data_IF_387551168828
#
_entry.id   IF_387551168828
#
_cell.length_a   1.000
_cell.length_b   1.000
_cell.length_c   1.000
_cell.angle_alpha   90.00
_cell.angle_beta   90.00
_cell.angle_gamma   90.00
#
_symmetry.space_group_name_H-M   'P 1'
#
loop_
_entity.id
_entity.type
_entity.pdbx_description
1 polymer ?
#
# COMPACT_ATOMS: atom_id res chain seq x y z
N UNK A 1 -42.84 2.32 50.16
CA UNK A 1 -41.76 1.15 48.75
C UNK A 1 -41.91 0.89 47.35
N UNK A 2 -43.12 0.81 46.87
CA UNK A 2 -43.51 0.92 45.65
C UNK A 2 -42.60 1.88 44.61
N UNK A 3 -42.61 2.86 44.94
CA UNK A 3 -41.74 4.34 44.18
C UNK A 3 -40.36 3.95 44.53
N UNK A 4 -39.50 3.55 45.58
CA UNK A 4 -38.17 3.23 44.71
C UNK A 4 -37.84 1.81 44.21
N UNK A 5 -39.23 1.01 43.77
CA UNK A 5 -38.58 -0.04 43.18
C UNK A 5 -38.89 0.43 41.44
N UNK A 6 -39.93 1.76 41.59
CA UNK A 6 -40.12 1.84 40.12
C UNK A 6 -38.90 3.23 39.89
N UNK A 7 -38.12 3.89 40.64
CA UNK A 7 -37.21 4.84 40.18
C UNK A 7 -35.45 3.68 40.05
N UNK A 8 -35.48 2.34 40.65
CA UNK A 8 -34.20 1.62 40.56
C UNK A 8 -34.33 1.01 39.28
N UNK A 9 -35.85 0.89 38.40
CA UNK A 9 -36.18 -0.02 37.26
C UNK A 9 -35.45 1.45 36.33
N UNK A 10 -35.82 2.64 36.22
CA UNK A 10 -35.46 3.69 35.25
C UNK A 10 -34.01 3.52 35.76
N UNK A 11 -33.60 3.50 35.90
CA UNK A 11 -32.03 3.77 36.32
C UNK A 11 -31.15 2.40 36.19
N UNK A 12 -31.36 1.32 36.21
CA UNK A 12 -30.92 0.22 35.67
C UNK A 12 -31.28 0.20 33.72
N UNK A 13 -32.70 0.63 33.39
CA UNK A 13 -32.97 0.49 32.41
C UNK A 13 -31.79 1.85 31.43
N UNK A 14 -31.68 2.86 32.06
CA UNK A 14 -31.06 4.35 31.63
C UNK A 14 -29.32 3.31 31.61
N UNK A 15 -28.41 2.68 32.58
CA UNK A 15 -27.36 2.41 32.69
C UNK A 15 -27.34 1.15 31.48
N UNK A 16 -28.43 0.31 31.28
CA UNK A 16 -28.27 -0.20 30.38
C UNK A 16 -28.41 0.29 28.88
N UNK A 17 -28.89 1.20 28.51
CA UNK A 17 -28.88 2.01 27.31
C UNK A 17 -27.78 2.72 27.06
N UNK A 18 -26.99 3.10 28.16
CA UNK A 18 -25.54 3.29 27.60
C UNK A 18 -24.72 2.82 27.53
N UNK A 19 -24.45 1.16 28.36
CA UNK A 19 -23.39 0.39 27.57
C UNK A 19 -24.21 -0.56 26.25
N UNK A 20 -25.15 0.02 25.39
CA UNK A 20 -25.57 -0.20 23.89
C UNK A 20 -24.25 0.92 22.87
N UNK A 21 -24.09 1.39 23.34
CA UNK A 21 -23.61 2.67 22.64
C UNK A 21 -21.90 2.50 22.31
N UNK A 22 -21.34 1.73 22.84
CA UNK A 22 -19.68 1.39 23.07
C UNK A 22 -19.21 0.40 22.17
N UNK A 23 -20.09 -0.45 20.77
CA UNK A 23 -19.01 -0.94 20.03
C UNK A 23 -19.05 0.21 18.75
N UNK A 24 -17.88 0.39 18.97
CA UNK A 24 -17.36 0.97 18.00
C UNK A 24 -16.26 -0.10 17.19
N UNK A 25 -16.76 -0.61 16.06
CA UNK A 25 -16.84 -1.46 15.65
C UNK A 25 -14.72 -1.21 15.29
N UNK A 26 -13.93 -1.71 15.69
CA UNK A 26 -12.59 -1.60 15.20
C UNK A 26 -12.67 -2.01 13.46
N UNK A 27 -12.37 -0.92 12.78
CA UNK A 27 -12.18 -0.94 11.53
C UNK A 27 -10.76 -1.89 11.59
N UNK A 28 -11.31 -2.90 11.47
CA UNK A 28 -10.08 -4.27 10.51
C UNK A 28 -9.59 -3.65 9.41
N UNK A 29 -8.11 -3.06 9.47
CA UNK A 29 -7.69 -2.59 7.91
C UNK A 29 -7.68 -3.64 6.93
N UNK A 30 -8.08 -4.56 7.05
CA UNK A 30 -8.56 -5.68 5.97
C UNK A 30 -9.31 -5.68 4.69
N UNK A 31 -10.43 -4.30 5.01
CA UNK A 31 -11.17 -4.35 3.95
C UNK A 31 -10.97 -3.22 2.90
N UNK A 32 -10.17 -2.73 2.87
CA UNK A 32 -10.16 -1.64 2.08
C UNK A 32 -9.55 -2.24 0.51
N UNK A 33 -10.11 -2.13 -0.27
CA UNK A 33 -9.91 -2.51 -2.15
C UNK A 33 -9.54 -1.65 -2.91
N UNK A 34 -8.72 -0.44 -1.91
CA UNK A 34 -8.61 0.98 -2.68
C UNK A 34 -7.08 0.92 -2.49
N UNK A 35 -6.35 1.92 -3.41
CA UNK A 35 -5.19 2.20 -3.41
C UNK A 35 -4.49 2.80 -1.79
N UNK A 36 -3.48 2.30 -1.17
CA UNK A 36 -3.31 2.65 0.37
C UNK A 36 -3.08 4.28 0.12
N UNK A 37 -2.92 5.16 1.18
CA UNK A 37 -3.25 6.62 1.49
C UNK A 37 -1.68 7.08 1.28
N UNK A 38 -1.06 6.54 0.90
CA UNK A 38 0.62 6.79 0.82
C UNK A 38 1.06 8.15 0.82
N UNK A 39 1.97 8.66 1.80
CA UNK A 39 2.82 10.02 1.21
C UNK A 39 4.13 9.81 1.76
N UNK A 40 4.91 9.91 0.57
CA UNK A 40 5.98 9.43 -0.13
C UNK A 40 7.29 10.65 -0.19
N UNK A 41 8.49 10.87 0.44
CA UNK A 41 9.50 11.68 -0.19
C UNK A 41 10.09 10.85 -0.66
N UNK A 42 10.11 11.30 -2.37
CA UNK A 42 10.69 10.53 -3.99
C UNK A 42 12.24 10.84 -4.06
N UNK A 43 13.20 10.35 -4.73
CA UNK A 43 14.32 10.72 -4.84
C UNK A 43 15.10 12.24 -4.77
N UNK A 44 14.12 12.69 -5.59
CA UNK A 44 14.15 13.90 -6.03
C UNK A 44 13.62 15.24 -4.74
N UNK A 45 13.27 14.79 -3.77
CA UNK A 45 12.81 15.38 -2.55
C UNK A 45 11.29 16.44 -2.52
N UNK A 46 10.32 15.52 -3.64
CA UNK A 46 9.13 15.35 -4.09
C UNK A 46 8.06 14.70 -3.26
N UNK A 47 7.24 15.29 -2.39
CA UNK A 47 6.39 14.49 -1.72
C UNK A 47 5.01 14.29 -2.87
N UNK A 48 4.99 12.92 -2.82
CA UNK A 48 3.78 12.15 -3.58
C UNK A 48 2.73 10.97 -2.86
N UNK A 49 1.33 11.70 -3.09
CA UNK A 49 0.22 10.65 -2.50
C UNK A 49 -0.40 9.73 -3.93
N UNK A 50 -1.60 9.01 -3.54
CA UNK A 50 -2.27 8.57 -4.26
C UNK A 50 -2.79 9.80 -5.57
N UNK A 51 -2.81 10.89 -5.04
CA UNK A 51 -3.82 11.95 -5.76
C UNK A 51 -2.97 12.00 -6.93
N UNK A 52 -1.35 12.13 -6.91
CA UNK A 52 -0.49 11.86 -8.15
C UNK A 52 -0.63 11.29 -9.36
N UNK A 53 -1.18 10.00 -9.16
CA UNK A 53 -1.35 8.98 -9.90
C UNK A 53 -2.81 9.34 -11.34
N UNK A 54 -2.14 9.16 -11.98
CA UNK A 54 -3.19 9.37 -13.44
C UNK A 54 -4.42 8.40 -13.56
N UNK A 55 -5.38 9.07 -13.58
CA UNK A 55 -7.18 8.27 -13.63
C UNK A 55 -6.60 7.10 -15.17
N UNK A 56 -7.88 6.47 -14.91
CA UNK A 56 -8.18 5.46 -15.78
C UNK A 56 -6.56 4.63 -16.25
N UNK A 57 -6.12 4.20 -15.11
CA UNK A 57 -4.74 3.41 -15.67
C UNK A 57 -4.38 2.63 -14.52
N UNK A 58 -3.92 1.80 -14.78
CA UNK A 58 -3.28 0.30 -13.91
C UNK A 58 -2.45 0.92 -12.93
N UNK A 59 -2.48 0.58 -11.92
CA UNK A 59 -1.31 0.55 -10.84
C UNK A 59 -0.80 -0.61 -9.91
N UNK A 60 0.62 -0.92 -10.34
CA UNK A 60 1.41 -1.57 -9.62
C UNK A 60 2.20 -1.03 -8.59
N UNK A 61 1.74 -1.15 -7.12
CA UNK A 61 3.17 -0.90 -6.27
C UNK A 61 3.80 -2.10 -5.63
N UNK A 62 4.96 -1.71 -5.34
CA UNK A 62 6.36 -2.74 -5.03
C UNK A 62 6.55 -1.61 -3.63
N UNK A 63 6.10 -2.83 -2.78
CA UNK A 63 6.69 -2.30 -1.50
C UNK A 63 8.20 -2.86 -1.26
N UNK A 64 9.04 -2.57 -1.16
CA UNK A 64 10.98 -3.33 -0.54
C UNK A 64 11.54 -2.44 0.05
N UNK A 65 13.02 -3.01 0.14
CA UNK A 65 13.72 -2.61 1.00
C UNK A 65 15.02 -2.44 -0.29
N UNK A 66 16.00 -1.42 -0.34
CA UNK A 66 17.02 -1.42 -1.23
C UNK A 66 17.81 -2.33 -1.07
N UNK A 67 18.10 -2.83 0.40
CA UNK A 67 19.22 -3.41 0.82
C UNK A 67 18.55 -5.11 0.78
N UNK A 68 17.69 -5.23 0.45
CA UNK A 68 16.64 -6.45 0.41
C UNK A 68 17.21 -7.32 -0.89
N UNK A 69 18.04 -8.53 -0.97
CA UNK A 69 18.63 -9.00 -1.99
C UNK A 69 17.02 -9.47 -2.84
N UNK A 70 16.45 -10.25 -2.31
CA UNK A 70 15.04 -10.24 -2.92
C UNK A 70 14.19 -9.52 -3.60
N UNK A 71 14.55 -8.22 -3.57
CA UNK A 71 13.60 -6.69 -4.07
C UNK A 71 14.96 -6.52 -5.06
N UNK A 72 16.65 -6.80 -4.81
CA UNK A 72 17.31 -6.64 -6.05
C UNK A 72 16.73 -7.74 -7.37
N UNK A 73 16.78 -8.55 -6.88
CA UNK A 73 16.80 -9.59 -7.65
C UNK A 73 15.25 -9.33 -8.78
N UNK A 74 14.10 -8.85 -7.93
CA UNK A 74 13.01 -9.05 -8.88
C UNK A 74 13.25 -7.63 -9.55
N UNK A 75 13.74 -6.74 -9.21
CA UNK A 75 14.07 -6.03 -9.92
C UNK A 75 15.07 -5.86 -11.53
N UNK A 76 16.56 -6.25 -10.93
CA UNK A 76 17.09 -7.52 -11.87
C UNK A 76 16.12 -8.14 -13.13
N UNK A 77 15.34 -9.08 -12.19
CA UNK A 77 14.59 -10.02 -13.43
C UNK A 77 13.32 -8.93 -14.22
N UNK A 78 13.29 -8.10 -13.78
CA UNK A 78 11.86 -6.92 -14.25
C UNK A 78 12.16 -5.96 -15.24
N UNK A 79 13.30 -5.33 -15.44
CA UNK A 79 14.18 -4.53 -15.87
C UNK A 79 14.09 -4.61 -17.23
N UNK A 80 14.27 -5.51 -18.13
CA UNK A 80 14.27 -5.81 -19.18
C UNK A 80 12.83 -5.98 -20.01
N UNK A 81 11.81 -5.94 -18.81
CA UNK A 81 10.30 -5.97 -19.29
C UNK A 81 9.79 -4.63 -18.70
N UNK A 82 10.32 -3.75 -18.30
CA UNK A 82 9.68 -2.43 -18.15
C UNK A 82 8.83 -1.35 -19.19
N UNK A 83 9.83 -1.84 -20.62
CA UNK A 83 9.29 -1.15 -21.47
C UNK A 83 8.06 -1.28 -21.87
N UNK A 84 7.28 -2.96 -21.92
CA UNK A 84 6.00 -3.46 -21.64
C UNK A 84 4.95 -3.22 -20.69
N UNK A 85 5.91 -2.66 -19.88
CA UNK A 85 4.65 -1.65 -18.68
C UNK A 85 4.50 -0.53 -19.24
N UNK A 86 4.66 0.32 -19.80
CA UNK A 86 4.45 1.86 -19.96
C UNK A 86 3.14 2.38 -19.82
N UNK A 87 2.28 1.84 -19.81
CA UNK A 87 0.86 1.48 -19.48
C UNK A 87 0.35 1.57 -18.28
N UNK A 88 1.16 1.05 -17.14
CA UNK A 88 0.86 0.66 -16.11
C UNK A 88 1.78 1.64 -14.63
N UNK A 89 1.34 2.18 -14.47
CA UNK A 89 1.96 3.10 -13.31
C UNK A 89 2.87 2.50 -12.01
N UNK A 90 3.97 2.33 -11.86
CA UNK A 90 4.99 1.78 -10.58
C UNK A 90 4.99 2.56 -9.95
N UNK A 91 4.74 2.33 -8.65
CA UNK A 91 4.88 2.87 -7.52
C UNK A 91 6.20 1.50 -6.19
N UNK A 92 7.08 2.56 -6.42
CA UNK A 92 7.90 2.03 -5.33
C UNK A 92 8.45 2.02 -4.25
N UNK A 93 7.42 1.68 -3.27
CA UNK A 93 7.54 2.25 -1.53
C UNK A 93 8.37 1.55 -0.59
N UNK A 94 9.29 2.21 0.26
CA UNK A 94 10.18 1.63 0.91
C UNK A 94 9.50 2.31 2.20
N UNK A 95 10.20 2.02 3.47
CA UNK A 95 10.30 2.46 4.85
C UNK A 95 11.51 2.90 5.26
N UNK A 96 12.73 2.52 4.13
CA UNK A 96 14.19 2.78 4.22
C UNK A 96 14.14 4.10 4.47
N UNK A 97 14.08 5.20 5.51
CA UNK A 97 14.90 6.32 5.59
C UNK A 97 15.65 7.33 5.16
N UNK A 98 16.79 6.48 4.47
CA UNK A 98 17.84 7.20 3.54
C UNK A 98 17.67 7.60 2.14
N UNK A 99 17.63 8.33 1.47
CA UNK A 99 17.27 8.91 0.33
C UNK A 99 18.55 8.49 -0.51
N UNK A 100 19.72 8.59 -0.11
CA UNK A 100 20.97 8.30 -0.92
C UNK A 100 20.69 6.67 -1.28
N UNK A 101 20.27 5.25 -0.33
CA UNK A 101 19.95 4.22 -0.47
C UNK A 101 19.19 3.85 -1.89
N UNK A 102 17.88 4.77 -1.45
CA UNK A 102 17.26 4.66 -2.54
C UNK A 102 17.37 5.36 -4.20
N UNK A 103 18.12 6.84 -4.02
CA UNK A 103 18.77 7.03 -5.43
C UNK A 103 20.18 6.09 -6.32
N UNK A 104 20.65 5.01 -5.20
CA UNK A 104 21.38 4.23 -5.77
C UNK A 104 20.67 3.08 -6.33
N UNK A 105 19.49 2.67 -5.71
CA UNK A 105 18.68 1.56 -6.13
C UNK A 105 18.25 2.20 -7.32
N UNK A 106 17.63 3.43 -7.53
CA UNK A 106 17.28 3.97 -8.56
C UNK A 106 18.17 4.18 -10.16
N UNK A 107 19.30 4.27 -9.65
CA UNK A 107 19.93 4.35 -10.77
C UNK A 107 20.31 3.11 -11.25
N UNK A 108 20.87 2.01 -10.15
CA UNK A 108 21.46 0.77 -10.80
C UNK A 108 20.68 -0.02 -11.23
N UNK A 109 19.28 0.44 -11.37
CA UNK A 109 17.98 -0.37 -12.50
C UNK A 109 17.97 0.69 -13.74
N UNK A 110 18.35 1.62 -13.76
CA UNK A 110 18.05 2.50 -14.48
C UNK A 110 16.68 3.22 -14.28
N UNK A 111 15.97 3.46 -13.16
CA UNK A 111 14.47 3.78 -13.16
C UNK A 111 13.73 5.08 -13.80
N UNK A 112 14.80 5.80 -13.26
CA UNK A 112 14.87 7.48 -13.83
C UNK A 112 14.43 7.57 -15.26
N UNK A 113 14.76 6.42 -16.39
CA UNK A 113 14.58 6.56 -18.32
C UNK A 113 12.81 6.38 -17.73
N UNK A 114 11.85 5.82 -16.48
CA UNK A 114 10.62 5.58 -17.11
C UNK A 114 10.07 6.75 -16.93
N UNK A 115 9.08 7.01 -17.03
CA UNK A 115 8.20 8.15 -16.63
C UNK A 115 6.88 7.64 -15.74
N UNK A 116 6.52 6.71 -16.00
CA UNK A 116 5.66 5.61 -15.03
C UNK A 116 5.91 5.28 -14.22
N UNK A 117 7.24 5.67 -13.72
CA UNK A 117 7.76 4.57 -12.27
C UNK A 117 7.80 5.68 -11.42
N UNK A 118 7.44 5.73 -10.08
CA UNK A 118 7.81 6.69 -9.22
C UNK A 118 8.27 5.65 -8.28
N UNK A 119 9.33 6.12 -7.32
CA UNK A 119 10.14 5.51 -6.16
C UNK A 119 10.35 6.76 -5.03
N UNK A 120 9.76 5.84 -3.76
CA UNK A 120 10.17 7.04 -2.79
C UNK A 120 9.91 5.91 -1.55
N UNK A 121 10.51 6.73 -0.34
CA UNK A 121 10.12 6.45 1.11
C UNK A 121 8.73 6.91 2.41
N UNK A 122 8.24 6.41 2.67
CA UNK A 122 7.00 6.73 3.69
C UNK A 122 7.84 6.67 4.72
N UNK A 123 9.38 6.44 5.58
CA UNK A 123 9.82 6.83 6.15
C UNK A 123 8.97 6.04 7.70
N UNK A 124 9.54 6.33 8.42
CA UNK A 124 9.20 5.69 10.11
C UNK A 124 7.33 5.62 10.19
N UNK A 125 6.74 6.13 8.82
CA UNK A 125 4.98 6.05 9.26
C UNK A 125 4.62 4.50 8.96
N UNK A 126 5.20 3.81 8.36
CA UNK A 126 4.88 2.61 7.89
C UNK A 126 3.22 2.45 7.13
N UNK A 127 2.89 3.27 6.79
CA UNK A 127 1.09 3.61 6.56
C UNK A 127 1.43 2.16 5.57
N UNK A 128 2.01 1.85 4.72
CA UNK A 128 1.57 0.97 3.26
C UNK A 128 1.81 -0.56 4.02
N UNK A 129 3.12 -0.30 5.27
CA UNK A 129 2.99 -1.83 5.54
C UNK A 129 2.14 -1.86 6.37
N UNK A 130 1.10 -1.51 7.02
CA UNK A 130 0.53 -1.67 7.91
C UNK A 130 -1.11 -1.92 7.26
N UNK A 131 -1.24 -1.42 6.43
CA UNK A 131 -2.36 -1.60 5.34
C UNK A 131 -2.44 -2.71 4.78
N UNK A 132 -1.50 -3.35 4.43
CA UNK A 132 -1.41 -4.66 3.65
C UNK A 132 -0.72 -5.60 4.52
N UNK A 133 -0.42 -5.39 6.17
CA UNK A 133 0.00 -5.89 6.92
C UNK A 133 1.38 -6.66 6.18
N UNK A 134 2.45 -6.46 5.77
CA UNK A 134 2.98 -6.77 4.96
C UNK A 134 4.37 -7.46 6.32
N UNK A 135 4.47 -8.44 5.92
CA UNK A 135 5.68 -8.99 6.62
C UNK A 135 6.99 -9.12 6.31
N UNK A 136 7.45 -9.58 5.23
CA UNK A 136 8.52 -9.51 4.28
C UNK A 136 8.35 -8.67 2.83
N UNK A 137 9.59 -8.36 2.01
CA UNK A 137 10.08 -7.99 0.82
C UNK A 137 10.53 -8.42 0.11
N UNK A 138 10.15 -8.35 -1.31
CA UNK A 138 9.35 -7.62 -1.52
C UNK A 138 8.08 -7.93 -1.45
N UNK A 139 6.62 -7.07 -1.35
CA UNK A 139 5.13 -7.59 -1.73
C UNK A 139 4.78 -6.56 -3.02
N UNK A 140 3.91 -7.35 -3.41
CA UNK A 140 3.12 -6.35 -4.63
C UNK A 140 1.79 -6.69 -4.35
N UNK A 141 1.20 -5.32 -5.02
CA UNK A 141 -0.04 -5.16 -5.29
C UNK A 141 -0.13 -4.32 -6.64
N UNK A 142 -1.60 -5.18 -7.07
CA UNK A 142 -1.83 -4.29 -8.77
C UNK A 142 -3.46 -4.37 -8.23
N UNK A 143 -3.93 -3.04 -8.90
CA UNK A 143 -4.73 -2.32 -8.87
C UNK A 143 -5.36 -2.61 -10.69
N UNK A 144 -6.86 -2.25 -10.49
CA UNK A 144 -7.09 -1.84 -11.81
C UNK A 144 -7.07 -0.15 -12.13
N UNK A 145 -7.54 0.03 -13.47
CA UNK A 145 -7.85 1.52 -14.00
C UNK A 145 -9.24 2.21 -13.12
N UNK A 146 -9.85 1.25 -11.98
CA UNK A 146 -10.53 2.23 -11.28
C UNK A 146 -10.09 2.34 -9.80
N UNK A 147 -8.68 1.87 -9.80
CA UNK A 147 -8.31 1.75 -8.31
C UNK A 147 -8.82 0.46 -7.71
N UNK A 148 -9.53 -0.23 -7.87
CA UNK A 148 -9.48 -1.54 -7.21
C UNK A 148 -8.43 -2.20 -7.55
N UNK A 149 -8.25 -3.26 -6.27
CA UNK A 149 -7.30 -4.30 -5.83
C UNK A 149 -7.60 -5.55 -6.78
N UNK A 150 -6.68 -5.82 -7.70
CA UNK A 150 -6.74 -7.19 -8.58
C UNK A 150 -6.58 -8.26 -8.14
N UNK A 151 -5.03 -7.92 -7.57
CA UNK A 151 -3.59 -8.80 -7.13
C UNK A 151 -3.21 -8.50 -6.14
N UNK A 152 -2.26 -9.49 -4.75
CA UNK A 152 -1.28 -9.38 -4.46
C UNK A 152 -0.57 -10.33 -4.14
N UNK A 153 1.02 -10.05 -3.87
CA UNK A 153 1.99 -11.15 -4.04
C UNK A 153 2.93 -10.99 -3.00
N UNK A 154 2.22 -11.62 -1.80
CA UNK A 154 3.67 -11.85 -0.50
C UNK A 154 4.89 -12.61 -0.91
N UNK A 155 4.80 -13.14 -2.23
CA UNK A 155 6.30 -14.18 -2.93
C UNK A 155 6.00 -13.38 -4.57
N UNK A 156 7.46 -13.18 -4.56
CA UNK A 156 7.52 -12.86 -6.13
C UNK A 156 6.87 -14.18 -7.18
N UNK A 157 5.71 -13.73 -8.07
CA UNK A 157 5.86 -14.40 -8.96
C UNK A 157 6.67 -14.74 -10.25
N UNK A 158 6.53 -15.69 -11.09
CA UNK A 158 7.16 -15.73 -12.01
C UNK A 158 7.34 -14.19 -12.91
N UNK A 159 8.41 -13.50 -13.35
CA UNK A 159 8.40 -12.38 -14.33
C UNK A 159 7.23 -12.50 -15.23
N UNK A 160 6.99 -13.12 -16.42
CA UNK A 160 5.78 -13.21 -17.30
C UNK A 160 4.54 -13.30 -16.48
N UNK A 161 4.18 -14.05 -15.47
CA UNK A 161 3.09 -14.20 -14.34
C UNK A 161 3.08 -12.88 -14.26
N UNK A 162 4.04 -11.69 -13.53
CA UNK A 162 3.57 -10.56 -13.27
C UNK A 162 3.01 -9.58 -14.19
N UNK A 163 4.15 -9.57 -15.65
CA UNK A 163 4.01 -8.72 -16.74
C UNK A 163 2.45 -8.78 -16.98
N UNK A 164 2.09 -10.27 -16.75
CA UNK A 164 0.83 -10.85 -17.51
C UNK A 164 -0.84 -10.04 -16.82
N UNK A 165 -0.24 -10.33 -15.19
CA UNK A 165 -1.15 -10.07 -14.39
C UNK A 165 -1.49 -8.45 -14.20
N UNK A 166 -0.23 -7.31 -14.27
CA UNK A 166 -0.51 -6.28 -14.45
C UNK A 166 -0.95 -5.49 -15.58
N UNK A 167 -0.69 -6.22 -16.76
CA UNK A 167 -1.58 -5.63 -18.17
C UNK A 167 -2.85 -5.98 -18.51
N UNK A 168 -3.28 -7.15 -17.49
CA UNK A 168 -4.47 -7.81 -17.57
C UNK A 168 -5.94 -6.49 -17.35
N UNK A 169 -5.47 -5.65 -16.30
CA UNK A 169 -6.20 -4.88 -15.68
C UNK A 169 -7.08 -3.56 -15.80
#
# INVERSE_FOLDING_TARGET
>A
MKYYINTMKKIYLLLCLLMAVGCTEAQTLGANSGIPPYHILTTDSVYVTPANLKKNKPVMIIYFSPDCGHCQHLMYDLKPQLKNLQDVQIVLITFVNQLKAIQVFQRDYDLAKYHNITIGTEGYTYLVQRYYQIKNTPFIAIYDKTGKISKTYDKVPTIPVLVAAAKKV
#
